data_IF_137080953006
#
_entry.id   IF_137080953006
#
_cell.length_a   1.000
_cell.length_b   1.000
_cell.length_c   1.000
_cell.angle_alpha   90.00
_cell.angle_beta   90.00
_cell.angle_gamma   90.00
#
_symmetry.space_group_name_H-M   'P 1'
#
loop_
_entity.id
_entity.type
_entity.pdbx_description
1 polymer ?
#
# COMPACT_ATOMS: atom_id res chain seq x y z
N UNK A 1 20.89 -5.28 9.56
CA UNK A 1 19.23 -4.70 10.19
C UNK A 1 18.67 -2.98 9.59
N UNK A 2 18.65 -3.14 8.74
CA UNK A 2 17.96 -1.67 7.99
C UNK A 2 15.92 -2.03 9.12
N UNK A 3 16.36 -0.80 10.11
CA UNK A 3 15.16 -0.39 10.49
C UNK A 3 14.88 0.90 9.87
N UNK A 4 13.70 0.59 8.93
CA UNK A 4 13.00 1.72 8.18
C UNK A 4 11.84 2.40 9.84
N UNK A 5 12.52 2.78 10.80
CA UNK A 5 11.94 4.07 11.32
C UNK A 5 11.02 4.83 11.15
N UNK A 6 10.13 4.78 10.10
CA UNK A 6 8.99 5.76 9.86
C UNK A 6 7.83 5.75 11.56
N UNK A 7 8.13 6.80 12.01
CA UNK A 7 7.22 7.36 12.94
C UNK A 7 5.79 6.70 12.90
N UNK A 8 5.08 6.24 12.55
CA UNK A 8 3.65 6.22 12.56
C UNK A 8 2.81 7.09 12.09
N UNK A 9 2.96 7.75 13.92
CA UNK A 9 2.36 9.03 14.18
C UNK A 9 2.72 10.25 13.18
N UNK A 10 3.75 10.38 12.13
CA UNK A 10 3.71 11.58 11.35
C UNK A 10 2.85 10.87 9.51
N UNK A 11 2.75 10.01 9.40
CA UNK A 11 2.19 9.00 8.36
C UNK A 11 1.00 9.84 8.39
N UNK A 12 0.87 10.05 6.55
CA UNK A 12 -0.75 10.95 5.99
C UNK A 12 -1.23 9.69 5.66
N UNK A 13 -2.86 9.72 4.78
CA UNK A 13 -3.01 9.12 3.78
C UNK A 13 -2.65 9.82 2.85
N UNK A 14 -1.80 9.38 1.64
CA UNK A 14 -1.26 9.46 0.12
C UNK A 14 -0.01 10.29 0.14
N UNK A 15 0.64 10.00 1.42
CA UNK A 15 1.90 9.85 1.56
C UNK A 15 2.28 8.82 1.00
N UNK A 16 3.75 9.21 0.18
CA UNK A 16 4.67 7.86 -0.54
C UNK A 16 5.81 7.43 0.11
N UNK A 17 6.01 6.20 0.52
CA UNK A 17 6.79 5.77 1.37
C UNK A 17 7.73 4.36 0.30
N UNK A 18 8.85 4.84 0.53
CA UNK A 18 10.03 4.08 -0.04
C UNK A 18 10.52 2.67 0.52
N UNK A 19 10.90 1.88 0.42
CA UNK A 19 11.02 0.92 0.96
C UNK A 19 11.75 -0.07 0.49
N UNK A 20 13.11 -0.25 0.57
CA UNK A 20 14.49 -0.69 0.28
C UNK A 20 14.49 -2.43 0.76
N UNK A 21 14.14 -3.53 -0.42
CA UNK A 21 14.51 -4.66 0.64
C UNK A 21 15.64 -5.12 -0.24
N UNK A 22 16.64 -6.04 0.37
CA UNK A 22 17.59 -6.80 -0.08
C UNK A 22 17.37 -8.39 0.29
N UNK A 23 17.33 -8.68 -0.82
CA UNK A 23 16.88 -10.16 -1.75
C UNK A 23 18.27 -10.88 -1.68
N UNK A 24 18.80 -11.58 -0.62
CA UNK A 24 20.58 -12.44 -0.94
C UNK A 24 19.50 -13.73 -1.41
N UNK A 25 19.92 -14.24 -2.84
CA UNK A 25 19.65 -15.57 -3.02
C UNK A 25 20.94 -16.01 -3.99
N UNK A 26 21.40 -17.51 -2.99
CA UNK A 26 22.75 -18.23 -3.64
C UNK A 26 24.13 -17.41 -4.25
N UNK A 27 24.71 -16.29 -3.05
CA UNK A 27 25.75 -15.52 -3.58
C UNK A 27 25.65 -14.25 -4.23
N UNK A 28 24.11 -13.92 -5.02
CA UNK A 28 24.06 -12.42 -5.26
C UNK A 28 22.60 -11.71 -4.28
N UNK A 29 23.08 -10.69 -3.83
CA UNK A 29 22.16 -9.48 -3.34
C UNK A 29 21.79 -9.13 -4.45
N UNK A 30 20.25 -8.96 -4.81
CA UNK A 30 19.68 -8.23 -5.14
C UNK A 30 19.02 -7.06 -4.49
N UNK A 31 19.19 -5.46 -4.88
CA UNK A 31 18.71 -4.44 -4.00
C UNK A 31 16.84 -4.18 -4.97
N UNK A 32 15.91 -4.10 -4.04
CA UNK A 32 14.84 -3.74 -4.50
C UNK A 32 14.04 -2.58 -4.25
N UNK A 33 13.84 -1.60 -4.78
CA UNK A 33 12.96 -0.58 -4.17
C UNK A 33 11.99 -0.09 -4.66
N UNK A 34 10.50 -0.07 -3.96
CA UNK A 34 9.46 -0.49 -3.73
C UNK A 34 8.97 1.05 -3.80
N UNK A 35 7.97 1.71 -4.26
CA UNK A 35 7.67 2.98 -3.70
C UNK A 35 6.21 2.89 -4.43
N UNK A 36 6.08 2.89 -2.90
CA UNK A 36 3.66 2.47 -2.53
C UNK A 36 3.62 3.87 -1.89
N UNK A 37 1.97 4.18 -2.11
CA UNK A 37 1.39 5.42 -1.05
C UNK A 37 0.54 4.78 -0.01
N UNK A 38 0.80 5.50 1.02
CA UNK A 38 -0.04 5.06 1.74
C UNK A 38 -2.12 4.95 1.88
N UNK A 39 -2.42 4.50 1.49
CA UNK A 39 -3.96 4.34 1.47
C UNK A 39 -4.79 4.39 2.87
N UNK A 40 -4.67 3.63 3.86
CA UNK A 40 -4.68 3.36 4.57
C UNK A 40 -4.05 3.58 6.22
N UNK A 41 -4.44 4.49 7.53
CA UNK A 41 -3.88 4.55 8.70
C UNK A 41 -4.38 3.57 9.94
N UNK A 42 -3.88 3.28 10.77
CA UNK A 42 -4.23 2.44 12.06
C UNK A 42 -5.82 2.88 12.59
N UNK A 43 -6.39 2.14 12.51
CA UNK A 43 -8.03 2.02 12.80
C UNK A 43 -9.33 2.54 11.85
N UNK A 44 -8.35 2.75 10.90
CA UNK A 44 -9.04 2.43 9.16
C UNK A 44 -10.00 1.58 8.89
N UNK A 45 -11.17 1.41 8.10
CA UNK A 45 -11.05 0.17 7.80
C UNK A 45 -11.37 0.57 5.80
N UNK A 46 -10.81 -0.35 5.11
CA UNK A 46 -10.74 -0.44 3.85
C UNK A 46 -11.63 -2.01 3.12
N UNK A 47 -11.96 -1.40 1.95
CA UNK A 47 -12.81 -2.28 1.56
C UNK A 47 -12.45 -2.38 -0.34
N UNK A 48 -12.02 -3.16 -0.87
CA UNK A 48 -12.18 -2.75 -2.42
C UNK A 48 -13.23 -3.86 -3.32
N UNK A 49 -14.14 -3.00 -3.59
CA UNK A 49 -15.73 -3.32 -4.19
C UNK A 49 -15.78 -2.66 -5.61
N UNK A 50 -16.05 -3.54 -6.99
CA UNK A 50 -16.26 -3.07 -8.06
C UNK A 50 -14.93 -2.66 -8.47
N UNK A 51 -13.79 -2.98 -8.15
CA UNK A 51 -12.59 -2.57 -8.56
C UNK A 51 -12.37 -0.86 -7.64
N UNK A 52 -12.87 -0.45 -6.91
CA UNK A 52 -12.70 0.83 -6.05
C UNK A 52 -12.38 0.91 -4.92
N UNK A 53 -11.87 1.42 -4.49
CA UNK A 53 -11.13 1.53 -2.58
C UNK A 53 -12.32 2.43 -2.32
N UNK A 54 -12.65 1.59 -1.02
CA UNK A 54 -13.82 2.46 -0.24
C UNK A 54 -13.43 2.21 1.04
N UNK A 55 -13.23 3.41 1.75
CA UNK A 55 -12.28 3.96 2.81
C UNK A 55 -12.83 4.75 4.13
N UNK A 56 -13.32 3.46 5.06
CA UNK A 56 -14.04 4.30 6.21
C UNK A 56 -15.79 4.43 5.38
N UNK A 57 -16.13 3.73 4.61
CA UNK A 57 -17.21 3.70 3.89
C UNK A 57 -17.75 3.96 2.92
N UNK A 58 -16.73 5.16 2.53
CA UNK A 58 -16.85 6.43 1.21
C UNK A 58 -15.47 5.60 0.37
N UNK A 59 -16.37 6.11 -0.92
CA UNK A 59 -15.21 5.87 -2.09
C UNK A 59 -13.99 6.73 -2.31
N UNK A 60 -12.95 6.52 -2.20
CA UNK A 60 -11.81 6.95 -2.19
C UNK A 60 -11.23 7.72 -3.52
N UNK A 61 -11.37 8.96 -3.91
CA UNK A 61 -10.98 9.51 -4.92
C UNK A 61 -9.74 9.42 -5.47
N UNK A 62 -9.24 8.62 -5.96
CA UNK A 62 -8.06 8.49 -6.73
C UNK A 62 -7.18 9.09 -7.96
N UNK A 63 -7.24 10.57 -8.01
CA UNK A 63 -6.59 11.35 -8.95
C UNK A 63 -5.55 10.87 -9.61
N UNK A 64 -5.04 9.80 -8.92
CA UNK A 64 -3.43 9.74 -9.61
C UNK A 64 -3.10 8.29 -10.02
N UNK A 65 -3.97 7.40 -10.35
CA UNK A 65 -4.96 6.10 -11.29
C UNK A 65 -5.61 6.96 -12.19
N UNK A 66 -4.85 6.17 -13.22
CA UNK A 66 -5.72 6.19 -14.72
C UNK A 66 -7.09 4.74 -14.87
N UNK A 67 -6.89 3.26 -14.06
CA UNK A 67 -6.77 2.35 -13.89
C UNK A 67 -7.82 2.08 -12.71
N UNK A 68 -8.67 0.67 -13.08
CA UNK A 68 -9.46 0.21 -12.20
C UNK A 68 -9.09 -0.69 -11.86
N UNK A 69 -9.33 -1.00 -10.34
CA UNK A 69 -8.68 -2.53 -10.00
C UNK A 69 -9.28 -3.66 -9.99
N UNK A 70 -8.91 -4.88 -10.93
CA UNK A 70 -9.72 -5.86 -11.17
C UNK A 70 -9.52 -7.05 -10.10
N UNK A 71 -9.41 -6.59 -8.74
CA UNK A 71 -9.64 -7.47 -7.54
C UNK A 71 -10.43 -6.67 -6.54
N UNK A 72 -11.53 -7.33 -6.54
CA UNK A 72 -12.28 -7.09 -4.95
C UNK A 72 -11.37 -7.80 -3.74
N UNK A 73 -11.57 -7.09 -3.07
CA UNK A 73 -11.24 -7.55 -1.27
C UNK A 73 -12.11 -7.06 0.00
N UNK A 74 -12.11 -8.13 0.64
CA UNK A 74 -13.23 -8.22 1.84
C UNK A 74 -12.74 -6.41 2.69
N UNK A 75 -13.71 -6.07 3.38
CA UNK A 75 -13.27 -5.19 4.58
C UNK A 75 -12.41 -5.73 5.64
N UNK A 76 -11.15 -5.03 5.76
CA UNK A 76 -10.45 -4.66 6.20
C UNK A 76 -10.18 -3.91 7.26
N UNK A 77 -10.11 -3.82 8.79
CA UNK A 77 -9.75 -3.10 9.84
C UNK A 77 -8.27 -2.88 9.95
N UNK A 78 -7.87 -1.85 9.76
CA UNK A 78 -6.30 -1.40 9.89
C UNK A 78 -5.73 -1.61 10.75
N UNK A 79 -5.25 -2.48 12.05
CA UNK A 79 -4.62 -2.53 13.43
C UNK A 79 -3.73 -1.56 13.63
N UNK A 80 -3.40 -1.59 15.35
CA UNK A 80 -2.95 -1.03 15.67
C UNK A 80 -1.39 -0.92 14.69
N UNK A 81 -0.51 0.08 14.94
CA UNK A 81 0.79 0.27 14.64
C UNK A 81 0.94 -0.65 12.43
N UNK A 82 0.16 -0.82 12.53
CA UNK A 82 0.29 -1.01 10.62
C UNK A 82 -0.20 -0.19 9.71
N UNK A 83 -0.50 0.04 8.74
CA UNK A 83 -0.56 0.46 7.44
C UNK A 83 -0.85 -0.14 6.09
N UNK A 84 -1.57 0.34 5.28
CA UNK A 84 -2.13 -0.29 3.92
C UNK A 84 -1.23 0.55 2.93
N UNK A 85 -1.05 -0.09 2.05
CA UNK A 85 0.16 0.17 1.01
C UNK A 85 -0.64 -0.14 -0.10
N UNK A 86 0.04 1.06 -1.06
CA UNK A 86 -0.52 0.08 -2.53
C UNK A 86 0.87 1.28 -3.51
N UNK A 87 0.97 0.16 -4.56
CA UNK A 87 1.38 0.84 -6.05
C UNK A 87 0.86 1.42 -6.75
N UNK A 88 1.28 2.93 -7.30
CA UNK A 88 0.48 3.51 -8.10
C UNK A 88 0.05 2.89 -9.46
N UNK A 89 0.72 1.56 -9.95
CA UNK A 89 0.80 0.87 -10.96
C UNK A 89 -0.28 -0.09 -10.46
N UNK A 90 -1.94 0.44 -10.58
CA UNK A 90 -2.71 -0.47 -10.36
C UNK A 90 -2.95 -1.48 -11.27
N UNK A 91 -2.06 -1.96 -12.60
CA UNK A 91 -2.43 -2.53 -13.59
C UNK A 91 -2.28 -4.59 -12.90
N UNK A 92 -3.30 -5.19 -13.62
CA UNK A 92 -2.90 -6.60 -13.28
C UNK A 92 -1.97 -7.41 -13.27
N UNK A 93 -1.25 -7.09 -13.73
CA UNK A 93 0.42 -7.09 -13.76
C UNK A 93 1.32 -6.87 -13.10
N UNK A 94 1.40 -5.21 -12.25
CA UNK A 94 1.92 -4.12 -11.49
C UNK A 94 1.49 -3.96 -10.27
N UNK A 95 0.35 -4.43 -9.80
CA UNK A 95 -0.12 -4.18 -8.46
C UNK A 95 0.60 -5.30 -7.50
N UNK A 96 1.06 -4.65 -6.52
CA UNK A 96 1.53 -5.61 -4.58
C UNK A 96 0.72 -4.79 -4.35
N UNK A 97 -0.06 -5.20 -3.29
CA UNK A 97 -0.86 -4.96 -1.76
C UNK A 97 0.16 -5.35 -0.84
N UNK A 98 -0.23 -4.69 0.17
CA UNK A 98 1.19 -4.98 1.53
C UNK A 98 0.31 -4.54 2.72
#
# INVERSE_FOLDING_TARGET
VNKLVYRIGSLRRGDVAVFETQKTLTGSTTERIFIKRIIALPGDTIEIREGKIILNGEELAEDYIDTVMEQDMELLLIEADTVFVMGDNRHPRGSSIS
#
